data_IF_466479749815
#
_entry.id   IF_466479749815
#
_cell.length_a   1.000
_cell.length_b   1.000
_cell.length_c   1.000
_cell.angle_alpha   90.00
_cell.angle_beta   90.00
_cell.angle_gamma   90.00
#
_symmetry.space_group_name_H-M   'P 1'
#
loop_
_entity.id
_entity.type
_entity.pdbx_description
1 polymer ?
#
# COMPACT_ATOMS: atom_id res chain seq x y z
N UNK A 1 27.20 -63.05 -21.17
CA UNK A 1 27.92 -62.62 -20.61
C UNK A 1 28.54 -61.01 -20.77
N UNK A 2 29.34 -60.80 -22.23
CA UNK A 2 29.62 -59.91 -22.46
C UNK A 2 28.64 -58.63 -22.37
N UNK A 3 27.50 -58.64 -22.86
CA UNK A 3 26.40 -57.59 -23.17
C UNK A 3 25.85 -56.83 -22.00
N UNK A 4 26.68 -57.74 -20.44
CA UNK A 4 25.63 -57.22 -19.50
C UNK A 4 26.88 -56.09 -18.88
N UNK A 5 28.02 -56.61 -19.19
CA UNK A 5 28.92 -55.42 -19.06
C UNK A 5 29.45 -54.13 -19.48
N UNK A 6 29.01 -54.22 -20.69
CA UNK A 6 28.38 -53.40 -21.93
C UNK A 6 27.43 -52.26 -20.78
N UNK A 7 26.72 -52.72 -21.04
CA UNK A 7 25.48 -51.68 -20.41
C UNK A 7 25.57 -51.48 -18.92
N UNK A 8 26.56 -52.36 -18.51
CA UNK A 8 26.49 -51.47 -16.73
C UNK A 8 27.72 -50.24 -17.39
N UNK A 9 28.38 -50.50 -18.26
CA UNK A 9 29.61 -49.32 -18.35
C UNK A 9 29.03 -48.41 -18.86
N UNK A 10 27.89 -48.61 -20.03
CA UNK A 10 27.00 -47.49 -20.22
C UNK A 10 26.68 -46.49 -19.39
N UNK A 11 25.75 -47.47 -18.54
CA UNK A 11 25.00 -46.44 -17.38
C UNK A 11 25.98 -45.87 -16.64
N UNK A 12 26.64 -46.19 -16.40
CA UNK A 12 28.12 -45.41 -15.35
C UNK A 12 28.46 -44.22 -16.05
N UNK A 13 28.64 -44.38 -17.27
CA UNK A 13 29.32 -43.25 -18.19
C UNK A 13 28.06 -42.61 -18.18
N UNK A 14 26.99 -42.74 -18.43
CA UNK A 14 25.81 -42.04 -18.78
C UNK A 14 25.78 -40.90 -17.18
N UNK A 15 26.05 -41.78 -16.26
CA UNK A 15 25.71 -41.01 -14.90
C UNK A 15 27.03 -40.30 -14.24
N UNK A 16 28.08 -40.34 -14.85
CA UNK A 16 29.41 -39.58 -14.85
C UNK A 16 29.19 -38.03 -15.55
N UNK A 17 28.66 -38.19 -17.23
CA UNK A 17 28.32 -37.36 -17.94
C UNK A 17 27.07 -36.16 -17.19
N UNK A 18 26.10 -36.95 -16.59
CA UNK A 18 25.36 -36.19 -15.99
C UNK A 18 25.73 -35.43 -14.96
N UNK A 19 26.43 -36.02 -13.69
CA UNK A 19 27.04 -35.42 -12.80
C UNK A 19 28.66 -34.30 -13.47
N UNK A 20 28.70 -34.55 -14.38
CA UNK A 20 29.81 -33.02 -15.06
C UNK A 20 29.15 -32.52 -15.28
N UNK A 21 27.59 -32.64 -15.92
CA UNK A 21 26.72 -31.70 -16.19
C UNK A 21 25.80 -30.31 -15.58
N UNK A 22 26.18 -31.66 -14.18
CA UNK A 22 25.06 -30.84 -12.72
C UNK A 22 26.33 -30.03 -12.55
N UNK A 23 27.76 -30.33 -12.11
CA UNK A 23 28.40 -29.36 -11.78
C UNK A 23 28.78 -28.09 -12.93
N UNK A 24 29.31 -28.81 -14.01
CA UNK A 24 28.90 -27.01 -15.01
C UNK A 24 28.26 -26.13 -14.74
N UNK A 25 27.01 -26.60 -14.77
CA UNK A 25 25.93 -26.23 -14.45
C UNK A 25 25.63 -25.10 -13.29
N UNK A 26 26.24 -25.98 -12.19
CA UNK A 26 26.00 -25.03 -11.02
C UNK A 26 27.07 -24.05 -10.96
N UNK A 27 28.64 -24.34 -11.56
CA UNK A 27 29.73 -23.05 -12.02
C UNK A 27 28.96 -22.23 -12.41
N UNK A 28 28.54 -21.90 -13.99
CA UNK A 28 28.05 -20.99 -14.18
C UNK A 28 26.85 -20.47 -13.84
N UNK A 29 25.90 -21.04 -12.85
CA UNK A 29 24.89 -20.49 -12.38
C UNK A 29 25.69 -19.73 -11.10
N UNK A 30 26.76 -19.78 -10.15
CA UNK A 30 27.35 -18.96 -9.39
C UNK A 30 27.95 -17.77 -9.98
N UNK A 31 28.68 -18.26 -11.45
CA UNK A 31 29.15 -17.25 -11.85
C UNK A 31 28.47 -16.00 -12.78
N UNK A 32 26.83 -16.29 -12.89
CA UNK A 32 25.94 -15.75 -13.05
C UNK A 32 25.53 -15.14 -12.10
N UNK A 33 25.24 -15.41 -11.14
CA UNK A 33 24.91 -14.98 -9.87
C UNK A 33 25.72 -13.55 -9.40
N UNK A 34 27.12 -13.55 -9.22
CA UNK A 34 28.09 -13.02 -9.38
C UNK A 34 28.75 -12.19 -9.66
N UNK A 35 28.37 -12.19 -11.48
CA UNK A 35 28.12 -11.03 -12.42
C UNK A 35 26.63 -9.64 -12.09
N UNK A 36 25.70 -10.76 -12.00
CA UNK A 36 24.52 -9.71 -11.39
C UNK A 36 24.43 -9.04 -10.21
N UNK A 37 25.35 -9.32 -9.07
CA UNK A 37 25.43 -8.96 -7.78
C UNK A 37 26.51 -7.67 -8.04
N UNK A 38 27.86 -8.00 -8.93
CA UNK A 38 28.96 -6.89 -8.82
C UNK A 38 28.36 -5.83 -9.94
N UNK A 39 27.53 -6.45 -10.76
CA UNK A 39 26.86 -5.05 -11.74
C UNK A 39 25.69 -4.36 -11.15
N UNK A 40 25.13 -5.03 -10.34
CA UNK A 40 24.10 -4.19 -9.07
C UNK A 40 24.78 -3.29 -8.21
N UNK A 41 25.76 -3.78 -7.46
CA UNK A 41 26.56 -3.20 -7.07
C UNK A 41 27.49 -1.93 -7.29
N UNK A 42 28.13 -1.72 -8.67
CA UNK A 42 28.45 -0.92 -9.27
C UNK A 42 27.70 0.37 -9.66
N UNK A 43 26.16 -0.25 -10.02
CA UNK A 43 25.18 0.68 -10.46
C UNK A 43 24.23 1.16 -9.10
N UNK A 44 24.37 0.83 -8.28
CA UNK A 44 23.86 1.36 -6.95
C UNK A 44 25.21 2.15 -6.44
N UNK A 45 26.46 1.55 -6.57
CA UNK A 45 27.86 2.68 -5.74
C UNK A 45 27.94 4.07 -7.01
N UNK A 46 26.91 3.99 -8.33
CA UNK A 46 26.91 5.13 -8.87
C UNK A 46 25.32 5.93 -8.81
N UNK A 47 24.62 5.45 -8.37
CA UNK A 47 23.35 5.77 -8.11
C UNK A 47 23.42 6.58 -6.64
N UNK A 48 24.20 5.95 -5.59
CA UNK A 48 24.70 6.71 -4.06
C UNK A 48 25.49 7.61 -4.23
N UNK A 49 26.77 7.80 -5.06
CA UNK A 49 27.47 9.28 -5.20
C UNK A 49 26.48 10.19 -5.96
N UNK A 50 26.21 10.02 -6.48
CA UNK A 50 25.10 11.07 -7.14
C UNK A 50 23.90 11.60 -5.81
N UNK A 51 23.29 10.87 -4.88
CA UNK A 51 22.74 11.25 -3.99
C UNK A 51 23.43 11.99 -2.67
N UNK A 52 24.63 11.85 -3.07
CA UNK A 52 25.92 11.67 -1.84
C UNK A 52 26.46 13.28 -2.50
N UNK A 53 26.35 13.70 -3.08
CA UNK A 53 26.53 14.96 -4.32
C UNK A 53 25.23 15.91 -3.72
N UNK A 54 24.27 15.83 -3.44
CA UNK A 54 22.98 16.51 -3.35
C UNK A 54 22.48 16.89 -2.22
N UNK A 55 23.04 15.06 -1.30
CA UNK A 55 22.85 15.62 -0.11
C UNK A 55 23.50 16.69 1.26
N UNK A 56 23.40 17.37 2.32
CA UNK A 56 24.79 18.05 2.81
C UNK A 56 25.10 17.57 3.62
N UNK A 57 26.42 17.55 3.15
CA UNK A 57 27.57 16.95 4.39
C UNK A 57 27.28 16.85 5.84
N UNK A 58 26.84 18.09 6.24
CA UNK A 58 26.20 18.38 7.81
C UNK A 58 25.49 17.59 8.11
N UNK A 59 24.29 17.35 7.31
CA UNK A 59 23.14 16.29 7.62
C UNK A 59 23.63 14.64 7.55
N UNK A 60 24.19 14.34 6.63
CA UNK A 60 24.85 13.31 6.49
C UNK A 60 25.63 12.90 7.41
N UNK A 61 27.02 13.81 7.76
CA UNK A 61 27.49 13.35 8.96
C UNK A 61 26.42 13.34 10.67
N UNK A 62 25.69 14.27 11.06
CA UNK A 62 25.20 14.12 11.43
C UNK A 62 24.42 12.48 12.21
N UNK A 63 23.90 12.31 10.77
CA UNK A 63 23.02 11.29 10.63
C UNK A 63 23.86 10.17 10.79
N UNK A 64 25.15 10.06 10.36
CA UNK A 64 25.64 8.80 10.73
C UNK A 64 26.10 8.59 12.14
N UNK A 65 26.06 9.42 12.97
CA UNK A 65 26.58 9.98 14.36
C UNK A 65 24.98 9.37 15.40
N UNK A 66 24.44 9.90 14.87
CA UNK A 66 22.60 9.01 15.57
C UNK A 66 22.76 7.57 14.85
N UNK A 67 23.14 6.61 13.94
CA UNK A 67 23.00 5.88 13.49
C UNK A 67 24.20 5.25 14.17
N UNK A 68 25.18 5.39 14.35
CA UNK A 68 26.64 4.82 15.48
C UNK A 68 26.00 5.01 17.35
N UNK A 69 25.47 6.08 17.51
CA UNK A 69 24.77 6.09 18.89
C UNK A 69 24.01 4.93 18.99
N UNK A 70 22.87 4.77 17.74
CA UNK A 70 21.56 3.62 18.32
C UNK A 70 22.13 2.21 17.57
N UNK A 71 23.46 2.18 16.93
CA UNK A 71 24.01 0.80 17.10
C UNK A 71 24.86 0.56 17.94
N UNK A 72 25.38 1.53 18.95
CA UNK A 72 26.37 1.48 20.27
C UNK A 72 25.07 0.70 21.32
N UNK A 73 23.80 0.85 21.00
CA UNK A 73 23.18 0.63 22.39
C UNK A 73 22.24 -0.87 22.04
N UNK A 74 22.03 -1.42 20.34
CA UNK A 74 21.84 -2.90 20.65
C UNK A 74 22.71 -3.78 21.17
N UNK A 75 24.20 -3.40 21.81
CA UNK A 75 24.94 -4.72 22.46
C UNK A 75 25.39 -5.61 21.92
N UNK A 76 25.48 -5.84 20.01
CA UNK A 76 26.17 -7.03 19.34
C UNK A 76 27.91 -6.15 19.44
N UNK A 77 28.35 -6.53 20.11
CA UNK A 77 29.66 -6.93 20.00
C UNK A 77 29.99 -7.25 18.19
N UNK A 78 30.19 -5.61 17.86
CA UNK A 78 30.72 -6.18 15.98
C UNK A 78 31.94 -6.77 16.33
N UNK A 79 32.46 -7.74 16.11
CA UNK A 79 33.25 -8.72 16.39
C UNK A 79 35.31 -7.43 15.56
N UNK A 80 35.59 -7.61 16.69
CA UNK A 80 36.41 -6.53 17.06
C UNK A 80 37.50 -6.73 15.49
N UNK A 81 37.70 -6.36 14.32
CA UNK A 81 38.51 -6.74 13.37
C UNK A 81 37.29 -6.94 12.34
N UNK A 82 35.85 -6.47 12.07
CA UNK A 82 35.04 -5.96 11.03
C UNK A 82 34.22 -4.91 11.18
N UNK A 83 35.15 -3.66 10.96
CA UNK A 83 34.13 -2.70 10.61
C UNK A 83 33.94 -2.76 9.05
N UNK A 84 33.73 -4.14 8.57
CA UNK A 84 32.73 -3.77 7.46
C UNK A 84 31.52 -2.66 7.61
N UNK A 85 31.98 -1.67 6.83
CA UNK A 85 30.38 -0.56 6.86
C UNK A 85 29.14 -1.63 6.83
N UNK A 86 28.45 -1.41 7.80
CA UNK A 86 27.29 -2.08 7.88
C UNK A 86 26.39 -1.67 7.17
N UNK A 87 26.03 -2.19 6.13
CA UNK A 87 24.83 -1.85 5.17
C UNK A 87 23.86 -1.46 6.03
N UNK A 88 23.36 0.31 5.76
CA UNK A 88 22.16 0.00 6.77
C UNK A 88 20.99 -0.32 5.96
N UNK A 89 19.99 -1.28 6.60
CA UNK A 89 19.44 -1.56 6.57
C UNK A 89 17.96 -0.53 6.72
N UNK A 90 17.01 -0.19 5.47
CA UNK A 90 15.92 0.76 5.03
C UNK A 90 14.52 -0.37 5.01
N UNK A 91 13.71 -0.41 5.78
CA UNK A 91 12.54 -0.62 5.28
C UNK A 91 11.62 0.43 4.55
N UNK A 92 10.99 -0.03 3.74
CA UNK A 92 9.96 0.63 2.66
C UNK A 92 8.46 0.30 2.94
N UNK A 93 7.38 0.92 4.04
CA UNK A 93 6.01 1.48 4.04
C UNK A 93 5.53 1.51 2.61
N UNK A 94 4.54 0.77 2.39
CA UNK A 94 3.33 0.92 1.11
C UNK A 94 2.24 1.45 1.58
N UNK A 95 1.53 2.63 1.20
CA UNK A 95 0.67 2.91 1.26
C UNK A 95 -0.87 1.72 1.06
N UNK A 96 -2.20 2.53 1.22
CA UNK A 96 -3.05 0.95 1.06
C UNK A 96 -3.63 1.40 2.43
N UNK A 97 -4.13 2.83 3.11
CA UNK A 97 -5.07 3.11 3.93
C UNK A 97 -4.84 2.28 5.49
N UNK A 98 -5.43 2.34 6.38
CA UNK A 98 -5.78 1.35 7.49
C UNK A 98 -5.66 -0.39 7.24
N UNK A 99 -5.69 -0.98 5.89
CA UNK A 99 -5.24 -2.33 5.93
C UNK A 99 -3.89 -2.46 5.54
N UNK A 100 -3.10 -1.23 5.12
CA UNK A 100 -1.82 -1.40 5.08
C UNK A 100 -0.71 -1.17 6.14
N UNK A 101 -1.69 -0.52 7.24
CA UNK A 101 -1.58 -0.21 8.20
C UNK A 101 -1.36 -0.94 9.36
N UNK A 102 -2.54 -1.79 9.26
CA UNK A 102 -2.65 -3.23 9.79
C UNK A 102 -1.69 -3.94 9.61
N UNK A 103 -1.42 -4.42 8.56
CA UNK A 103 -0.07 -5.05 8.13
C UNK A 103 0.97 -4.77 8.24
N UNK A 104 1.48 -3.93 8.41
CA UNK A 104 2.79 -3.38 8.71
C UNK A 104 2.96 -3.64 9.98
N UNK A 105 1.67 -3.63 10.78
CA UNK A 105 1.91 -3.58 12.43
C UNK A 105 2.33 -5.17 12.53
N UNK A 106 1.79 -5.88 11.91
CA UNK A 106 1.91 -7.46 11.87
C UNK A 106 3.30 -7.93 11.74
N UNK A 107 3.83 -7.63 10.14
CA UNK A 107 5.13 -7.50 9.89
C UNK A 107 6.37 -7.23 10.72
N UNK A 108 5.99 -5.85 11.22
CA UNK A 108 6.85 -5.08 12.58
C UNK A 108 6.83 -6.37 14.30
N UNK A 109 5.35 -6.97 14.15
CA UNK A 109 5.44 -7.53 15.19
C UNK A 109 6.16 -9.03 14.93
N UNK A 110 5.94 -9.48 13.81
CA UNK A 110 7.04 -10.74 13.39
C UNK A 110 8.39 -10.31 13.78
N UNK A 111 8.76 -8.88 13.09
CA UNK A 111 10.47 -8.78 13.14
C UNK A 111 10.85 -8.25 14.84
N UNK A 112 9.80 -8.17 15.60
CA UNK A 112 10.25 -7.65 17.29
C UNK A 112 10.48 -8.95 17.71
N UNK A 113 9.59 -9.93 17.59
CA UNK A 113 9.27 -11.22 17.81
C UNK A 113 11.12 -11.58 17.64
N UNK A 114 11.80 -12.01 16.65
CA UNK A 114 12.90 -11.89 16.08
C UNK A 114 13.99 -11.63 16.35
N UNK A 115 13.80 -10.31 17.09
CA UNK A 115 14.91 -9.23 17.51
C UNK A 115 15.37 -8.86 16.45
N UNK A 116 15.08 -8.77 15.49
CA UNK A 116 15.60 -7.66 14.03
C UNK A 116 14.93 -6.47 13.87
N UNK A 117 13.92 -5.71 14.53
CA UNK A 117 13.29 -4.78 14.83
C UNK A 117 13.92 -3.66 14.89
N UNK A 118 15.29 -3.98 16.09
CA UNK A 118 16.64 -2.93 16.63
C UNK A 118 17.25 -3.03 15.32
N UNK A 119 17.40 -3.53 14.88
CA UNK A 119 18.76 -3.41 13.19
C UNK A 119 17.93 -2.65 12.06
N UNK A 120 16.77 -1.64 12.07
CA UNK A 120 16.82 -1.86 10.91
C UNK A 120 16.91 0.00 11.02
N UNK A 121 17.93 0.46 10.31
CA UNK A 121 18.06 2.19 10.65
C UNK A 121 17.06 2.77 10.08
N UNK A 122 16.82 2.55 8.66
CA UNK A 122 16.02 3.32 7.65
C UNK A 122 14.00 3.13 7.98
N UNK A 123 13.45 3.91 8.07
CA UNK A 123 11.80 3.42 8.03
C UNK A 123 11.83 4.63 6.91
N UNK A 124 11.07 4.47 5.82
CA UNK A 124 10.44 4.96 4.56
C UNK A 124 8.95 4.97 4.65
N UNK A 125 7.83 5.70 4.39
CA UNK A 125 6.45 5.68 4.53
C UNK A 125 6.00 6.31 3.56
N UNK A 126 5.01 6.05 3.24
CA UNK A 126 3.88 6.80 2.04
C UNK A 126 2.46 6.38 2.60
N UNK A 127 1.53 7.52 2.46
CA UNK A 127 -0.03 7.15 2.77
C UNK A 127 0.01 6.60 3.97
N UNK A 128 -1.05 5.62 3.94
CA UNK A 128 -1.36 4.00 4.86
C UNK A 128 0.00 3.73 5.50
N UNK A 129 0.82 3.62 5.16
CA UNK A 129 2.10 3.10 5.72
C UNK A 129 2.79 4.29 6.68
N UNK A 130 2.13 5.42 6.49
CA UNK A 130 2.64 6.67 7.69
C UNK A 130 1.67 6.53 8.33
N UNK A 131 0.35 6.09 8.88
CA UNK A 131 0.02 5.72 9.86
C UNK A 131 0.37 5.18 10.81
N UNK A 132 0.99 3.83 10.41
CA UNK A 132 2.17 2.70 11.30
C UNK A 132 3.36 3.59 11.28
N UNK A 133 3.90 4.02 10.95
CA UNK A 133 4.85 4.55 10.94
C UNK A 133 4.65 6.11 12.24
N UNK A 134 4.09 6.68 12.17
CA UNK A 134 3.48 7.79 13.08
C UNK A 134 3.72 6.97 14.63
N UNK A 135 2.55 6.08 14.34
CA UNK A 135 2.27 4.99 15.75
C UNK A 135 3.90 4.61 16.20
N UNK A 136 4.39 4.46 15.15
CA UNK A 136 5.76 3.59 15.85
C UNK A 136 6.72 4.64 16.16
N UNK A 137 7.11 5.79 15.30
CA UNK A 137 7.70 7.05 15.73
C UNK A 137 7.29 7.25 17.42
N UNK A 138 6.03 7.63 17.33
CA UNK A 138 5.50 7.75 18.66
C UNK A 138 5.90 7.17 19.80
N UNK A 139 6.05 5.66 19.93
CA UNK A 139 6.47 4.55 20.72
C UNK A 139 7.79 4.86 21.03
N UNK A 140 9.04 5.62 20.22
CA UNK A 140 10.24 6.12 19.98
C UNK A 140 10.27 7.19 21.02
N UNK A 141 9.81 8.08 20.91
CA UNK A 141 9.35 9.60 21.60
C UNK A 141 9.23 9.71 22.94
N UNK A 142 8.08 8.42 22.76
CA UNK A 142 7.54 8.09 23.99
C UNK A 142 8.60 7.80 25.35
N UNK A 143 9.27 6.54 25.15
CA UNK A 143 10.48 5.91 25.90
C UNK A 143 11.22 7.02 25.50
N UNK A 144 12.26 7.73 24.91
CA UNK A 144 12.57 9.06 24.82
C UNK A 144 12.61 9.51 25.87
N UNK A 145 11.47 9.80 26.06
CA UNK A 145 10.88 10.87 26.99
C UNK A 145 10.61 10.60 28.81
N UNK A 146 10.63 9.24 28.80
CA UNK A 146 11.03 9.33 30.04
C UNK A 146 12.07 9.54 31.08
N UNK A 147 11.33 9.79 32.46
CA UNK A 147 12.26 10.43 33.14
C UNK A 147 13.17 9.33 34.25
N UNK A 148 13.25 7.97 33.37
CA UNK A 148 14.14 6.85 33.41
C UNK A 148 15.16 6.93 32.75
N UNK A 149 16.22 7.43 33.22
CA UNK A 149 17.64 7.47 31.97
C UNK A 149 17.76 6.41 31.54
N UNK A 150 17.59 5.24 31.88
CA UNK A 150 17.86 3.80 31.70
C UNK A 150 16.64 3.03 30.41
N UNK A 151 15.24 3.83 30.68
CA UNK A 151 14.56 3.80 29.73
C UNK A 151 14.39 4.43 28.12
N UNK A 152 15.66 5.44 28.52
CA UNK A 152 15.67 6.40 26.94
C UNK A 152 16.51 5.55 26.74
N UNK A 153 17.82 4.90 27.29
CA UNK A 153 18.87 4.34 26.65
C UNK A 153 18.34 3.35 25.70
N UNK A 154 17.21 2.61 26.58
CA UNK A 154 16.86 1.05 26.21
C UNK A 154 15.44 1.27 25.03
N UNK A 155 14.99 2.70 24.39
CA UNK A 155 13.98 2.94 23.47
C UNK A 155 13.64 1.85 23.00
N UNK A 156 15.20 1.36 21.98
CA UNK A 156 14.36 0.46 21.12
C UNK A 156 14.22 -1.08 21.35
N UNK A 157 14.95 -1.08 22.37
CA UNK A 157 14.83 -2.47 22.96
C UNK A 157 13.12 -2.56 23.34
N UNK A 158 12.60 -1.74 24.37
CA UNK A 158 11.34 -1.76 24.95
C UNK A 158 10.04 -1.18 23.64
N UNK A 159 10.71 -0.65 22.73
CA UNK A 159 9.51 -0.87 21.51
C UNK A 159 9.46 -2.30 20.86
N UNK A 160 10.69 -2.89 20.95
CA UNK A 160 10.78 -4.54 20.18
C UNK A 160 10.01 -5.08 21.35
N UNK A 161 10.46 -5.28 22.64
CA UNK A 161 9.27 -5.88 23.75
C UNK A 161 7.77 -5.49 23.68
N UNK A 162 7.50 -4.29 23.31
CA UNK A 162 6.10 -4.22 23.56
C UNK A 162 5.13 -4.55 21.90
N UNK A 163 5.88 -4.33 20.55
CA UNK A 163 5.80 -4.82 19.84
C UNK A 163 5.52 -6.50 19.73
N UNK A 164 6.54 -7.61 20.15
CA UNK A 164 6.33 -8.59 20.58
C UNK A 164 5.12 -9.14 21.20
N UNK A 165 5.08 -10.10 20.72
CA UNK A 165 3.62 -11.23 21.17
C UNK A 165 3.71 -11.29 22.80
N UNK A 166 2.45 -11.20 23.65
CA UNK A 166 2.92 -11.02 25.40
C UNK A 166 3.33 -12.51 25.30
N UNK A 167 4.37 -12.93 25.63
CA UNK A 167 5.33 -13.69 26.55
C UNK A 167 4.41 -14.16 28.02
N UNK A 168 3.87 -15.15 28.23
CA UNK A 168 3.77 -15.53 29.43
C UNK A 168 4.63 -15.00 31.06
N UNK A 169 5.66 -14.86 30.54
CA UNK A 169 7.05 -14.40 31.48
C UNK A 169 6.29 -13.06 32.27
N UNK A 170 5.92 -13.21 33.37
CA UNK A 170 6.08 -12.48 34.12
C UNK A 170 6.90 -11.19 34.43
N UNK A 171 8.27 -11.18 34.74
CA UNK A 171 9.33 -10.60 34.28
C UNK A 171 9.55 -9.35 33.11
N UNK A 172 8.80 -10.25 31.86
CA UNK A 172 8.64 -8.70 30.95
C UNK A 172 7.42 -8.10 31.12
N UNK A 173 6.62 -8.97 31.74
CA UNK A 173 5.37 -7.62 31.74
C UNK A 173 5.21 -6.54 33.05
N UNK A 174 6.24 -7.31 33.91
CA UNK A 174 6.73 -5.55 34.73
C UNK A 174 6.69 -5.05 34.13
N UNK A 175 8.29 -5.05 33.26
CA UNK A 175 9.23 -4.37 32.64
C UNK A 175 8.11 -3.36 31.45
N UNK A 176 7.20 -4.33 31.03
CA UNK A 176 6.50 -3.33 30.06
C UNK A 176 5.65 -2.69 30.65
N UNK A 177 4.67 -2.60 32.00
CA UNK A 177 4.30 -1.75 32.84
C UNK A 177 4.98 -0.37 33.16
N UNK A 178 5.71 -0.98 33.60
CA UNK A 178 6.95 -0.03 34.15
C UNK A 178 7.48 1.08 33.12
N UNK A 179 7.77 0.47 31.86
CA UNK A 179 8.07 0.89 30.69
C UNK A 179 6.79 2.27 30.18
N UNK A 180 5.54 1.53 30.37
CA UNK A 180 4.33 2.30 29.78
C UNK A 180 4.16 3.46 30.75
N UNK A 181 4.60 3.04 32.40
CA UNK A 181 4.42 4.13 33.17
C UNK A 181 2.71 4.43 33.65
N UNK A 182 2.63 5.79 33.17
CA UNK A 182 0.91 6.26 33.91
C UNK A 182 0.26 6.03 32.71
N UNK A 183 0.60 5.03 31.63
CA UNK A 183 -0.72 5.19 30.56
C UNK A 183 -1.78 3.63 31.05
N UNK A 184 -2.76 4.55 31.34
CA UNK A 184 -4.31 3.20 31.43
C UNK A 184 -4.15 2.28 30.75
N UNK A 185 -3.96 2.34 29.37
CA UNK A 185 -3.67 1.23 28.41
C UNK A 185 -2.54 1.04 27.33
N UNK A 186 -2.37 -0.26 27.24
CA UNK A 186 -1.74 -0.68 26.60
C UNK A 186 -1.76 -0.06 24.85
N UNK A 187 -0.55 0.59 24.01
CA UNK A 187 -1.18 1.16 22.58
C UNK A 187 -1.81 -0.10 22.07
N UNK A 188 -1.04 -1.46 21.83
CA UNK A 188 -1.35 -2.13 20.99
C UNK A 188 -2.50 -2.35 21.63
N UNK A 189 -3.01 -2.79 22.41
CA UNK A 189 -4.40 -3.08 23.10
C UNK A 189 -5.40 -2.31 22.88
N UNK A 190 -5.21 -0.89 23.10
CA UNK A 190 -5.95 0.11 22.00
C UNK A 190 -6.10 -0.19 21.23
N UNK A 191 -5.35 -0.42 20.22
CA UNK A 191 -5.59 -0.86 18.31
C UNK A 191 -6.13 -1.92 18.83
N UNK A 192 -6.06 -3.04 19.15
CA UNK A 192 -7.17 -4.32 19.22
C UNK A 192 -8.47 -3.82 19.44
N UNK A 193 -8.74 -3.47 20.63
CA UNK A 193 -10.06 -3.06 21.31
C UNK A 193 -10.70 -1.63 20.12
N UNK A 194 -9.90 -0.84 19.77
CA UNK A 194 -10.20 -0.45 18.36
C UNK A 194 -10.54 -0.40 17.32
N UNK A 195 -10.17 -1.56 16.64
CA UNK A 195 -10.30 -2.48 15.45
C UNK A 195 -11.17 -2.33 14.63
N UNK A 196 -12.26 -1.92 15.58
CA UNK A 196 -13.30 -2.17 14.62
C UNK A 196 -13.97 -0.91 13.70
N UNK A 197 -12.93 -0.70 12.23
CA UNK A 197 -13.51 0.25 11.43
C UNK A 197 -14.19 0.61 10.87
N UNK A 198 -15.18 -0.38 10.45
CA UNK A 198 -16.55 -0.20 10.03
C UNK A 198 -17.85 0.24 10.53
N UNK A 199 -17.70 -0.03 11.86
CA UNK A 199 -18.25 0.16 13.02
C UNK A 199 -18.16 0.45 14.44
N UNK A 200 -17.21 1.58 14.70
CA UNK A 200 -16.40 1.97 15.70
C UNK A 200 -17.46 1.55 17.56
N UNK A 201 -18.89 2.47 17.25
CA UNK A 201 -19.39 2.39 18.29
C UNK A 201 -20.39 1.05 18.18
N UNK A 202 -20.49 0.09 16.97
CA UNK A 202 -21.57 -1.13 17.00
C UNK A 202 -22.46 -1.33 16.38
N UNK A 203 -23.46 -2.18 16.90
CA UNK A 203 -24.53 -2.11 15.96
C UNK A 203 -25.43 -0.89 15.17
N UNK A 204 -25.40 0.09 16.24
CA UNK A 204 -25.15 1.43 16.03
C UNK A 204 -24.95 1.96 14.22
N UNK A 205 -23.58 2.09 14.03
CA UNK A 205 -22.85 2.35 13.46
C UNK A 205 -23.51 1.25 11.83
N UNK A 206 -23.49 0.28 11.92
CA UNK A 206 -24.29 -0.39 11.40
C UNK A 206 -25.70 -0.08 10.90
N UNK A 207 -26.51 0.46 11.21
CA UNK A 207 -27.55 0.65 11.23
C UNK A 207 -27.57 2.31 10.25
N UNK A 208 -26.75 3.21 11.03
CA UNK A 208 -26.49 4.55 10.09
C UNK A 208 -25.89 4.28 8.62
N UNK A 209 -24.94 3.04 8.56
CA UNK A 209 -24.33 3.37 7.59
C UNK A 209 -25.80 2.44 6.60
N UNK A 210 -26.77 1.63 6.88
CA UNK A 210 -27.22 0.99 6.12
C UNK A 210 -28.53 2.10 5.36
N UNK A 211 -28.65 3.31 6.53
CA UNK A 211 -29.63 4.57 6.45
C UNK A 211 -29.08 5.08 5.49
N UNK A 212 -27.81 5.55 5.80
CA UNK A 212 -27.15 6.07 4.37
C UNK A 212 -27.00 5.02 3.11
N UNK A 213 -26.39 3.99 2.94
CA UNK A 213 -26.87 3.47 1.89
C UNK A 213 -28.13 3.65 1.22
N UNK A 214 -29.29 3.49 2.11
CA UNK A 214 -31.11 3.27 1.64
C UNK A 214 -30.95 4.75 1.03
N UNK A 215 -31.02 5.98 1.57
CA UNK A 215 -30.53 7.07 1.59
C UNK A 215 -30.37 7.33 -0.01
N UNK A 216 -29.00 7.27 -0.01
CA UNK A 216 -28.14 7.22 -1.25
C UNK A 216 -28.98 6.59 -2.56
N UNK A 217 -29.00 5.55 -2.42
CA UNK A 217 -30.05 4.23 -3.25
C UNK A 217 -31.40 5.55 -3.89
N UNK A 218 -31.75 5.47 -3.17
CA UNK A 218 -33.24 6.26 -3.24
C UNK A 218 -32.84 7.71 -3.88
N UNK A 219 -32.07 8.61 -3.76
CA UNK A 219 -31.52 9.95 -4.01
C UNK A 219 -31.45 9.53 -5.84
N UNK A 220 -30.38 8.34 -6.14
CA UNK A 220 -30.02 8.14 -7.41
C UNK A 220 -31.17 7.75 -8.08
N UNK A 221 -32.42 6.98 -7.35
CA UNK A 221 -33.46 6.62 -8.26
C UNK A 221 -34.32 7.78 -8.72
N UNK A 222 -34.28 9.09 -8.00
CA UNK A 222 -35.21 10.09 -7.89
C UNK A 222 -34.36 10.89 -8.90
N UNK A 223 -32.95 11.00 -8.83
CA UNK A 223 -32.16 11.97 -10.06
C UNK A 223 -32.04 11.28 -11.32
N UNK A 224 -31.93 9.51 -11.90
CA UNK A 224 -32.76 8.83 -12.82
C UNK A 224 -34.26 9.39 -13.06
N UNK A 225 -35.10 9.18 -12.16
CA UNK A 225 -36.42 9.43 -12.68
C UNK A 225 -36.47 10.35 -13.07
N UNK A 226 -36.33 12.26 -12.46
CA UNK A 226 -36.67 12.95 -12.86
C UNK A 226 -35.65 13.46 -14.20
N UNK A 227 -34.31 12.81 -14.50
CA UNK A 227 -34.12 13.21 -15.80
C UNK A 227 -34.40 11.98 -17.20
N UNK A 228 -35.04 11.20 -16.54
CA UNK A 228 -35.85 10.49 -17.91
C UNK A 228 -36.95 11.23 -17.97
N UNK A 229 -37.86 11.42 -17.07
CA UNK A 229 -38.97 12.38 -17.10
C UNK A 229 -38.92 13.69 -18.00
N UNK A 230 -38.07 14.24 -17.57
CA UNK A 230 -37.71 15.55 -18.12
C UNK A 230 -37.05 15.54 -20.08
N UNK A 231 -36.33 14.34 -20.37
CA UNK A 231 -36.25 13.94 -21.46
C UNK A 231 -37.55 13.74 -22.44
N UNK A 232 -38.38 12.68 -21.37
CA UNK A 232 -39.66 12.35 -22.19
C UNK A 232 -40.39 13.42 -22.47
N UNK A 233 -40.91 13.99 -21.87
CA UNK A 233 -41.39 15.60 -21.60
C UNK A 233 -41.00 16.94 -22.44
N UNK A 234 -39.67 16.49 -22.37
CA UNK A 234 -38.69 16.92 -23.70
C UNK A 234 -39.36 16.80 -25.39
N UNK A 235 -38.83 15.38 -25.55
CA UNK A 235 -39.28 14.74 -26.79
C UNK A 235 -40.70 14.99 -26.81
N UNK A 236 -41.74 15.16 -26.05
CA UNK A 236 -43.21 15.34 -26.50
C UNK A 236 -43.40 16.81 -26.79
N UNK A 237 -42.93 17.52 -26.15
CA UNK A 237 -42.82 19.28 -26.34
C UNK A 237 -42.05 19.46 -28.02
N UNK A 238 -41.33 18.63 -28.41
CA UNK A 238 -40.77 19.29 -29.47
C UNK A 238 -41.43 18.43 -30.64
N UNK A 239 -42.20 17.33 -29.97
CA UNK A 239 -42.95 16.46 -31.07
C UNK A 239 -44.24 18.01 -31.21
N UNK A 240 -44.87 17.90 -30.48
CA UNK A 240 -46.12 18.99 -30.10
C UNK A 240 -45.75 19.97 -30.98
N UNK A 241 -44.22 21.24 -30.82
CA UNK A 241 -44.11 22.63 -31.97
C UNK A 241 -43.95 21.51 -32.97
N UNK A 242 -43.54 20.89 -33.72
CA UNK A 242 -43.20 20.42 -35.06
C UNK A 242 -44.93 19.73 -35.23
N UNK A 243 -45.35 19.25 -34.77
CA UNK A 243 -47.25 18.65 -35.34
C UNK A 243 -47.22 20.35 -35.52
N UNK A 244 -47.60 21.29 -34.49
CA UNK A 244 -48.23 22.64 -34.72
C UNK A 244 -47.41 23.13 -36.22
N UNK A 245 -46.11 23.65 -35.86
CA UNK A 245 -45.49 24.43 -36.93
C UNK A 245 -45.71 23.50 -38.44
N UNK A 246 -46.20 22.33 -38.81
CA UNK A 246 -46.26 21.55 -39.46
C UNK A 246 -47.88 22.10 -40.25
N UNK A 247 -48.94 22.82 -39.20
CA UNK A 247 -50.22 22.79 -39.46
C UNK A 247 -50.30 24.02 -39.83
N UNK A 248 -49.50 25.24 -39.26
CA UNK A 248 -49.70 26.75 -39.91
C UNK A 248 -49.10 26.66 -41.27
N UNK A 249 -48.74 25.50 -41.86
CA UNK A 249 -48.70 25.82 -43.34
C UNK A 249 -49.97 24.77 -43.72
N UNK A 250 -50.51 24.60 -43.48
CA UNK A 250 -52.14 24.06 -44.16
C UNK A 250 -53.20 24.74 -43.90
N UNK A 251 -53.62 25.48 -44.52
CA UNK A 251 -55.34 26.13 -44.72
C UNK A 251 -56.32 25.19 -44.05
N UNK A 252 -57.24 26.08 -42.57
CA UNK A 252 -58.11 24.49 -42.36
C UNK A 252 -59.23 24.25 -42.75
N UNK A 253 -59.28 23.44 -42.47
CA UNK A 253 -60.52 22.08 -43.40
C UNK A 253 -61.57 22.82 -43.99
N UNK A 254 -62.02 23.96 -43.16
CA UNK A 254 -63.13 24.99 -43.79
C UNK A 254 -62.45 26.09 -44.71
N UNK A 255 -61.61 26.15 -45.21
CA UNK A 255 -61.10 27.28 -46.02
C UNK A 255 -61.45 26.56 -47.61
N UNK A 256 -62.18 27.29 -48.38
CA UNK A 256 -62.69 26.51 -49.42
C UNK A 256 -61.74 26.45 -50.45
N UNK A 257 -61.43 25.70 -51.64
CA UNK A 257 -60.42 25.48 -52.76
C UNK A 257 -60.87 26.83 -53.51
N UNK A 258 -59.84 27.82 -53.68
CA UNK A 258 -59.84 29.04 -54.52
C UNK A 258 -59.35 28.35 -55.97
N UNK A 259 -60.09 26.90 -56.64
CA UNK A 259 -59.81 26.80 -57.74
C UNK A 259 -59.64 28.14 -58.67
N UNK A 260 -58.71 28.50 -59.45
CA UNK A 260 -58.18 29.29 -60.47
C UNK A 260 -59.48 29.70 -61.38
N UNK A 261 -59.69 30.92 -60.94
CA UNK A 261 -60.97 31.27 -62.12
C UNK A 261 -60.09 32.16 -62.75
N UNK A 262 -59.22 32.20 -64.20
CA UNK A 262 -58.67 32.94 -64.41
C UNK A 262 -58.85 31.96 -66.36
N UNK A 263 -60.07 32.40 -66.82
CA UNK A 263 -60.12 32.47 -68.18
C UNK A 263 -61.55 31.40 -68.66
N UNK A 264 -62.05 32.78 -69.10
CA UNK A 264 -63.04 33.12 -70.13
C UNK A 264 -63.93 34.70 -69.93
N UNK A 265 -62.67 35.36 -70.75
CA UNK A 265 -63.07 36.24 -71.64
C UNK A 265 -62.57 36.78 -72.77
N UNK A 266 -62.09 35.78 -73.84
CA UNK A 266 -61.42 36.18 -74.86
C UNK A 266 -62.58 35.01 -75.65
N UNK A 267 -62.76 35.08 -77.10
CA UNK A 267 -63.77 34.63 -77.42
C UNK A 267 -65.24 35.47 -77.61
N UNK A 268 -66.18 36.36 -78.39
CA UNK A 268 -66.53 36.22 -79.75
C UNK A 268 -67.25 37.08 -79.72
N UNK A 269 -68.31 37.34 -81.05
CA UNK A 269 -66.77 38.41 -82.34
C UNK A 269 -67.43 40.00 -82.22
#
# INVERSE_FOLDING_TARGET
>A
MKSFWIRKALRILSLVALAGFIWLWAIRKSRVNNHDDQSKNSKNADQNSALFEVYPKEFRDAEEGYLKDRRGCIGEKIAEGKEEELRSIGFALSGGGIRSATFCLGVFQGLAHLKLLRRIDYLSTVSGGGYFGAFLGRLYTRFAKSDNATAVKDAPALVEELLSPPVIDQKRQERRKEALGRAEIDPIEALRRNGRYLAPQGSGDVLLGFAVFIRNWFAIHVVLFTFFLAAFLGTQLIRAALENGLREGQPPSWAPAIESYSCLTCYLP
#
